data_IF_219889553401
#
_entry.id   IF_219889553401
#
_cell.length_a   1.000
_cell.length_b   1.000
_cell.length_c   1.000
_cell.angle_alpha   90.00
_cell.angle_beta   90.00
_cell.angle_gamma   90.00
#
_symmetry.space_group_name_H-M   'P 1'
#
loop_
_entity.id
_entity.type
_entity.pdbx_description
1 polymer ?
#
# COMPACT_ATOMS: atom_id res chain seq x y z
N UNK A 1 -3.74 10.55 -7.29
CA UNK A 1 -4.43 10.33 -5.94
C UNK A 1 -3.32 8.47 -6.14
N UNK A 2 -2.28 8.17 -5.28
CA UNK A 2 -1.60 6.99 -5.64
C UNK A 2 -1.18 6.57 -4.13
N UNK A 3 -1.56 5.42 -3.67
CA UNK A 3 -2.06 4.61 -2.12
C UNK A 3 -0.72 3.69 -1.73
N UNK A 4 -0.16 4.12 -0.23
CA UNK A 4 0.67 2.58 0.13
C UNK A 4 0.04 2.05 0.99
N UNK A 5 0.49 0.73 0.54
CA UNK A 5 0.12 -0.61 1.70
C UNK A 5 1.04 -0.44 2.65
N UNK A 6 1.35 0.05 3.65
CA UNK A 6 2.33 -0.37 4.84
C UNK A 6 2.44 -1.85 5.51
N UNK A 7 3.56 -2.26 4.86
CA UNK A 7 3.97 -4.00 4.85
C UNK A 7 4.73 -4.18 6.20
N UNK A 8 3.91 -4.96 7.85
CA UNK A 8 4.59 -4.96 8.82
C UNK A 8 4.47 -6.45 8.97
N UNK A 9 6.19 -6.93 9.74
CA UNK A 9 5.99 -8.22 9.96
C UNK A 9 5.06 -8.86 10.53
N UNK A 10 4.44 -9.84 9.64
CA UNK A 10 3.01 -10.80 10.32
C UNK A 10 2.02 -10.16 9.82
N UNK A 11 1.62 -9.02 9.27
CA UNK A 11 0.61 -8.55 8.40
C UNK A 11 0.17 -9.56 7.54
N UNK A 12 -1.31 -9.52 7.05
CA UNK A 12 -1.79 -10.46 6.71
C UNK A 12 -2.59 -10.24 5.44
N UNK A 13 -3.22 -8.96 5.70
CA UNK A 13 -4.04 -8.48 4.34
C UNK A 13 -3.35 -7.43 3.49
N UNK A 14 -2.23 -7.59 3.81
CA UNK A 14 -1.03 -6.35 3.17
C UNK A 14 -1.84 -6.84 1.24
N UNK A 15 -1.41 -8.00 1.14
CA UNK A 15 -2.18 -8.34 -0.38
C UNK A 15 -3.65 -7.87 -0.79
N UNK A 16 -4.38 -8.48 0.20
CA UNK A 16 -6.15 -8.22 0.08
C UNK A 16 -6.22 -6.81 -0.35
N UNK A 17 -5.47 -5.97 0.30
CA UNK A 17 -6.18 -4.07 0.64
C UNK A 17 -5.38 -3.42 -0.87
N UNK A 18 -3.82 -3.94 -1.08
CA UNK A 18 -3.52 -4.15 -2.54
C UNK A 18 -3.80 -4.11 -3.66
N UNK A 19 -4.56 -5.72 -3.51
CA UNK A 19 -5.83 -5.97 -4.91
C UNK A 19 -6.59 -5.13 -4.89
N UNK A 20 -7.64 -5.01 -3.84
CA UNK A 20 -8.99 -4.08 -3.89
C UNK A 20 -8.27 -2.73 -4.30
N UNK A 21 -7.24 -2.03 -4.25
CA UNK A 21 -6.87 -0.58 -4.55
C UNK A 21 -6.70 -0.58 -5.85
N UNK A 22 -5.73 -1.86 -6.28
CA UNK A 22 -5.17 -1.70 -7.82
C UNK A 22 -6.50 -2.24 -8.71
N UNK A 23 -6.83 -3.27 -8.74
CA UNK A 23 -7.84 -4.07 -9.21
C UNK A 23 -9.28 -3.47 -9.50
N UNK A 24 -9.95 -3.07 -8.21
CA UNK A 24 -11.08 -2.97 -8.10
C UNK A 24 -11.35 -1.71 -8.12
N UNK A 25 -10.64 -0.65 -7.49
CA UNK A 25 -10.65 0.50 -7.63
C UNK A 25 -9.90 1.54 -8.72
N UNK A 26 -8.88 0.85 -8.96
CA UNK A 26 -8.49 0.66 -10.58
C UNK A 26 -7.35 2.45 -10.09
N UNK A 27 -6.80 2.81 -9.03
CA UNK A 27 -5.92 3.38 -8.55
C UNK A 27 -4.47 3.24 -8.20
N UNK A 28 -3.86 3.60 -8.39
CA UNK A 28 -2.00 3.32 -8.27
C UNK A 28 -1.63 3.22 -6.49
N UNK A 29 -0.91 2.26 -6.62
CA UNK A 29 -0.82 2.27 -5.50
C UNK A 29 0.03 0.77 -5.18
N UNK A 30 1.62 1.28 -4.03
CA UNK A 30 2.69 0.26 -3.89
C UNK A 30 2.98 0.01 -2.34
N UNK A 31 3.55 -1.28 -2.37
CA UNK A 31 4.07 -1.63 -0.77
C UNK A 31 5.01 -0.37 -0.34
N UNK A 32 4.73 -0.30 0.68
CA UNK A 32 6.16 0.28 1.52
C UNK A 32 6.54 -0.26 2.80
N UNK A 33 7.73 -0.21 3.07
CA UNK A 33 8.25 -0.93 4.11
C UNK A 33 7.68 -0.26 5.43
N UNK A 34 7.19 -0.83 6.62
CA UNK A 34 7.04 0.39 7.47
C UNK A 34 8.15 0.59 8.48
N UNK A 35 9.26 0.65 8.13
CA UNK A 35 10.79 1.01 8.51
C UNK A 35 10.79 2.23 7.72
N UNK A 36 10.20 2.77 6.62
CA UNK A 36 9.96 4.29 6.06
C UNK A 36 10.14 5.40 6.87
N UNK A 37 10.64 6.22 6.62
CA UNK A 37 10.45 7.06 7.74
C UNK A 37 9.79 8.52 6.58
N UNK A 38 9.71 7.92 5.40
CA UNK A 38 9.22 9.07 4.34
C UNK A 38 7.74 8.36 3.29
N UNK A 39 6.77 9.06 3.04
CA UNK A 39 5.65 8.74 2.64
C UNK A 39 5.51 10.06 1.66
N UNK A 40 6.52 10.97 1.24
CA UNK A 40 6.56 11.57 -0.30
C UNK A 40 5.73 11.06 -1.27
N UNK A 41 4.95 11.72 -1.96
CA UNK A 41 4.50 11.32 -3.25
C UNK A 41 3.17 9.91 -3.08
N UNK A 42 2.67 9.75 -1.90
CA UNK A 42 1.73 8.97 -1.61
C UNK A 42 0.38 9.77 -1.32
N UNK A 43 -0.79 10.24 -1.84
CA UNK A 43 -1.86 10.96 -0.88
C UNK A 43 -2.53 10.47 0.22
#
# INVERSE_FOLDING_TARGET
>A
MKFAVCVFPGSNCDYDTFYVIRDLLGCEVSFVDHNTGHLEGFD
#
